data_IF_813165032490
#
_entry.id   IF_813165032490
#
_cell.length_a   1.000
_cell.length_b   1.000
_cell.length_c   1.000
_cell.angle_alpha   90.00
_cell.angle_beta   90.00
_cell.angle_gamma   90.00
#
_symmetry.space_group_name_H-M   'P 1'
#
loop_
_entity.id
_entity.type
_entity.pdbx_description
1 polymer ?
#
# COMPACT_ATOMS: atom_id res chain seq x y z
N UNK A 1 -9.57 10.22 -9.68
CA UNK A 1 -8.55 9.73 -9.36
C UNK A 1 -8.14 8.22 -8.70
N UNK A 2 -8.16 7.12 -9.22
CA UNK A 2 -7.72 6.20 -8.09
C UNK A 2 -6.03 5.74 -7.55
N UNK A 3 -5.59 5.73 -6.73
CA UNK A 3 -3.93 5.12 -6.36
C UNK A 3 -4.27 3.86 -5.76
N UNK A 4 -3.61 2.56 -6.20
CA UNK A 4 -3.36 2.06 -5.45
C UNK A 4 -2.41 0.94 -4.89
N UNK A 5 -2.40 0.71 -3.68
CA UNK A 5 -1.46 -0.08 -2.71
C UNK A 5 -1.82 -1.04 -2.29
N UNK A 6 -0.91 -1.88 -2.45
CA UNK A 6 -1.33 -3.78 -2.13
C UNK A 6 0.25 -4.09 -1.31
N UNK A 7 -0.63 -4.89 -0.51
CA UNK A 7 0.79 -6.16 0.21
C UNK A 7 0.77 -6.98 -0.30
N UNK A 8 2.30 -7.47 -0.25
CA UNK A 8 2.35 -8.64 -0.46
C UNK A 8 2.56 -9.86 -0.37
N UNK A 9 2.72 -10.33 0.67
CA UNK A 9 2.87 -11.54 1.74
C UNK A 9 1.30 -11.82 2.16
N UNK A 10 1.05 -13.23 2.23
CA UNK A 10 -0.23 -13.55 2.22
C UNK A 10 -1.66 -12.72 1.81
N UNK A 11 -0.82 -11.81 0.47
CA UNK A 11 -2.00 -10.79 -0.80
C UNK A 11 -1.86 -11.58 -1.80
N UNK A 12 -0.55 -11.44 -2.77
CA UNK A 12 0.60 -12.14 -3.68
C UNK A 12 0.75 -13.57 -3.96
N UNK A 13 1.58 -12.91 -2.63
CA UNK A 13 2.50 -14.31 -2.74
C UNK A 13 2.46 -15.14 -1.32
N UNK A 14 2.58 -16.53 -0.95
CA UNK A 14 2.72 -16.51 0.68
C UNK A 14 3.17 -16.06 1.25
N UNK A 15 4.97 -16.02 1.04
CA UNK A 15 6.12 -15.01 1.87
C UNK A 15 7.21 -14.98 0.59
N UNK A 16 8.53 -13.85 1.40
CA UNK A 16 9.26 -13.88 0.74
C UNK A 16 10.37 -14.84 0.19
N UNK A 17 9.77 -15.71 1.03
CA UNK A 17 11.03 -17.11 0.84
C UNK A 17 10.95 -18.05 -0.53
N UNK A 18 9.50 -18.54 -0.74
CA UNK A 18 8.67 -19.21 -1.09
C UNK A 18 8.21 -18.87 -2.31
N UNK A 19 8.23 -17.68 -2.38
CA UNK A 19 7.43 -16.60 -3.66
C UNK A 19 6.39 -17.32 -4.57
N UNK A 20 5.91 -18.54 -3.56
CA UNK A 20 4.05 -19.55 -4.40
C UNK A 20 3.38 -18.00 -4.11
N UNK A 21 2.80 -17.68 -5.92
CA UNK A 21 1.74 -17.17 -5.62
C UNK A 21 0.33 -17.81 -5.53
N UNK A 22 -0.44 -16.42 -5.08
CA UNK A 22 -1.98 -16.63 -4.14
C UNK A 22 -3.30 -16.50 -5.64
N UNK A 23 -2.98 -17.59 -6.35
CA UNK A 23 -3.73 -17.68 -7.66
C UNK A 23 -4.85 -17.03 -8.11
N UNK A 24 -6.31 -17.49 -6.60
CA UNK A 24 -7.15 -16.65 -6.63
C UNK A 24 -6.71 -15.44 -6.37
N UNK A 25 -6.38 -14.75 -5.30
CA UNK A 25 -6.08 -13.10 -4.99
C UNK A 25 -5.17 -12.72 -6.04
N UNK A 26 -4.49 -13.47 -6.91
CA UNK A 26 -3.80 -12.86 -8.05
C UNK A 26 -5.22 -12.51 -8.95
N UNK A 27 -6.04 -13.50 -9.40
CA UNK A 27 -6.67 -13.17 -10.63
C UNK A 27 -7.84 -12.29 -10.23
N UNK A 28 -8.17 -12.17 -8.81
CA UNK A 28 -9.22 -10.73 -8.42
C UNK A 28 -8.32 -9.90 -8.00
N UNK A 29 -7.66 -9.32 -7.93
CA UNK A 29 -6.46 -8.24 -8.54
C UNK A 29 -6.30 -7.65 -9.58
N UNK A 30 -5.78 -9.33 -10.50
CA UNK A 30 -5.98 -8.57 -11.91
C UNK A 30 -7.29 -7.78 -12.30
N UNK A 31 -8.24 -8.75 -12.36
CA UNK A 31 -9.52 -8.17 -12.62
C UNK A 31 -9.72 -6.93 -12.14
N UNK A 32 -9.66 -6.43 -10.92
CA UNK A 32 -9.96 -5.00 -10.08
C UNK A 32 -8.90 -4.17 -11.11
N UNK A 33 -7.55 -4.24 -11.24
CA UNK A 33 -6.47 -3.30 -12.10
C UNK A 33 -7.41 -3.34 -13.46
N UNK A 34 -7.83 -4.14 -14.10
CA UNK A 34 -8.08 -4.18 -15.49
C UNK A 34 -9.71 -3.06 -15.21
N UNK A 35 -10.57 -2.95 -14.11
CA UNK A 35 -12.24 -2.43 -14.04
C UNK A 35 -11.40 -0.85 -13.59
N UNK A 36 -11.34 -0.75 -12.49
CA UNK A 36 -10.64 0.65 -11.77
C UNK A 36 -9.57 1.31 -12.53
N UNK A 37 -8.84 0.90 -13.20
CA UNK A 37 -7.55 1.43 -14.52
C UNK A 37 -6.75 2.37 -13.30
N UNK A 38 -6.17 2.42 -12.23
CA UNK A 38 -5.72 2.97 -11.40
C UNK A 38 -4.50 3.71 -11.68
N UNK A 39 -4.48 5.37 -11.32
CA UNK A 39 -3.21 5.89 -12.20
C UNK A 39 -1.97 5.57 -11.65
N UNK A 40 -1.90 4.96 -10.44
CA UNK A 40 -0.62 4.76 -9.95
C UNK A 40 -1.09 3.49 -8.83
N UNK A 41 0.18 3.05 -9.25
CA UNK A 41 0.23 1.39 -8.33
C UNK A 41 1.63 1.27 -7.58
N UNK A 42 0.92 0.83 -6.63
CA UNK A 42 2.39 0.90 -5.25
C UNK A 42 2.39 -0.77 -4.37
N UNK A 43 3.45 -1.04 -4.28
CA UNK A 43 3.08 -2.68 -3.44
C UNK A 43 3.75 -1.47 -1.92
N UNK A 44 2.42 -1.59 -0.66
CA UNK A 44 3.14 -1.36 0.78
C UNK A 44 3.37 -2.75 1.76
N UNK A 45 4.48 -2.79 2.09
CA UNK A 45 4.80 -4.07 2.14
C UNK A 45 5.54 -4.10 3.85
N UNK A 46 5.90 -4.71 4.61
CA UNK A 46 6.12 -4.94 5.73
C UNK A 46 7.42 -5.95 5.52
N UNK A 47 6.99 -6.70 4.41
CA UNK A 47 8.25 -8.01 4.70
C UNK A 47 9.69 -7.24 3.95
N UNK A 48 9.91 -6.26 3.55
CA UNK A 48 10.82 -5.81 3.06
C UNK A 48 11.35 -4.77 4.15
N UNK A 49 12.08 -5.00 4.96
CA UNK A 49 12.87 -3.46 6.17
C UNK A 49 12.92 -2.45 5.45
N UNK A 50 13.84 -2.05 4.49
CA UNK A 50 14.71 -1.21 4.01
C UNK A 50 14.33 -1.16 2.27
N UNK A 51 14.95 0.43 1.44
CA UNK A 51 14.28 0.19 0.53
C UNK A 51 15.53 -0.83 -0.55
N UNK A 52 16.79 -0.77 0.58
CA UNK A 52 17.88 -1.70 -0.07
C UNK A 52 17.76 -3.41 -0.20
N UNK A 53 16.60 -3.50 0.81
CA UNK A 53 16.08 -4.79 0.74
C UNK A 53 15.64 -5.81 -0.33
N UNK A 54 15.13 -4.69 -1.27
CA UNK A 54 13.60 -4.90 -2.26
C UNK A 54 14.62 -5.81 -3.37
N UNK A 55 13.68 -7.29 -3.32
CA UNK A 55 14.44 -7.44 -4.72
C UNK A 55 13.36 -7.41 -5.73
N UNK A 56 14.11 -6.79 -7.12
CA UNK A 56 13.80 -6.61 -7.93
C UNK A 56 13.01 -7.58 -8.75
N UNK A 57 13.59 -8.93 -8.75
CA UNK A 57 13.48 -9.88 -9.26
C UNK A 57 12.08 -10.31 -9.16
N UNK A 58 11.38 -10.44 -7.72
CA UNK A 58 10.32 -10.78 -7.69
C UNK A 58 9.17 -9.61 -7.50
N UNK A 59 9.92 -8.12 -7.61
CA UNK A 59 8.77 -7.54 -7.98
C UNK A 59 8.21 -7.39 -9.13
N UNK A 60 9.21 -8.13 -10.22
CA UNK A 60 8.99 -8.00 -11.71
C UNK A 60 7.97 -9.15 -12.25
N UNK A 61 8.20 -10.37 -11.04
CA UNK A 61 7.24 -11.52 -11.09
C UNK A 61 6.03 -11.03 -10.81
N UNK A 62 5.48 -10.56 -9.82
CA UNK A 62 4.68 -10.49 -9.16
C UNK A 62 3.65 -9.17 -10.12
N UNK A 63 4.51 -8.51 -10.86
CA UNK A 63 3.32 -7.48 -11.88
C UNK A 63 3.40 -7.61 -13.13
N UNK A 64 4.41 -9.08 -13.65
CA UNK A 64 4.05 -9.99 -14.52
C UNK A 64 2.86 -10.78 -14.46
N UNK A 65 2.57 -11.67 -13.23
CA UNK A 65 1.65 -11.93 -12.67
C UNK A 65 0.38 -11.34 -12.24
N UNK A 66 0.46 -9.84 -12.09
CA UNK A 66 -0.70 -9.29 -12.45
C UNK A 66 -1.00 -8.57 -13.69
N UNK A 67 -0.49 -8.85 -14.48
CA UNK A 67 -0.97 -8.57 -15.89
C UNK A 67 -0.04 -7.03 -16.29
N UNK A 68 0.74 -6.91 -15.38
CA UNK A 68 1.21 -5.37 -15.26
C UNK A 68 2.92 -5.79 -16.28
N UNK A 69 2.71 -4.75 -17.40
CA UNK A 69 4.32 -4.89 -18.12
C UNK A 69 4.95 -4.15 -17.58
N UNK A 70 6.70 -4.27 -16.66
CA UNK A 70 7.18 -3.88 -16.24
C UNK A 70 8.07 -2.86 -17.14
N UNK A 71 7.89 -2.68 -17.96
CA UNK A 71 8.55 -1.88 -19.22
C UNK A 71 7.60 -0.67 -19.44
N UNK A 72 6.19 -0.96 -19.20
CA UNK A 72 4.86 0.22 -19.61
C UNK A 72 4.67 0.35 -18.94
N UNK A 73 5.17 0.65 -17.43
CA UNK A 73 3.91 1.62 -16.18
C UNK A 73 4.71 2.92 -16.51
N UNK A 74 3.13 3.45 -16.59
CA UNK A 74 3.16 5.01 -17.26
C UNK A 74 3.25 5.64 -15.89
N UNK A 75 3.34 4.91 -14.73
CA UNK A 75 3.80 5.61 -13.29
C UNK A 75 4.70 4.49 -12.81
N UNK A 76 6.37 4.96 -12.34
CA UNK A 76 7.05 4.70 -11.52
C UNK A 76 6.27 3.55 -10.30
N UNK A 77 6.54 2.52 -10.53
CA UNK A 77 6.02 1.23 -9.70
C UNK A 77 6.66 1.35 -8.41
N UNK A 78 6.15 2.38 -7.52
CA UNK A 78 7.11 2.43 -6.08
C UNK A 78 6.75 0.85 -4.93
N UNK A 79 8.16 0.74 -4.66
CA UNK A 79 7.75 -0.48 -3.54
C UNK A 79 7.82 0.68 -1.75
N UNK A 80 7.18 0.45 -1.16
CA UNK A 80 7.14 1.18 0.29
C UNK A 80 7.06 0.13 1.00
N UNK A 81 8.56 -0.19 1.63
CA UNK A 81 8.99 -0.65 2.64
C UNK A 81 8.29 -0.66 4.04
N UNK A 82 9.31 -1.14 4.72
CA UNK A 82 8.76 -1.82 6.45
C UNK A 82 9.27 0.39 7.38
N UNK A 83 10.50 0.24 6.85
CA UNK A 83 11.07 1.93 7.22
C UNK A 83 10.03 2.79 6.55
N UNK A 84 9.28 3.17 5.77
CA UNK A 84 8.20 4.32 5.62
C UNK A 84 6.97 4.44 6.49
N UNK A 85 6.57 3.21 7.01
CA UNK A 85 5.73 2.69 8.11
C UNK A 85 6.54 3.37 9.29
N UNK A 86 7.55 3.31 9.90
CA UNK A 86 8.13 3.38 10.78
C UNK A 86 8.61 4.58 10.85
N UNK A 87 9.06 5.52 9.83
CA UNK A 87 9.15 6.68 9.82
C UNK A 87 7.59 7.79 10.06
N UNK A 88 7.02 7.22 9.39
CA UNK A 88 5.20 7.61 9.48
C UNK A 88 4.92 7.87 11.06
N UNK A 89 4.92 6.20 11.53
CA UNK A 89 5.04 6.32 13.28
C UNK A 89 5.30 7.25 13.95
N UNK A 90 7.35 7.55 13.51
CA UNK A 90 7.92 8.28 14.30
C UNK A 90 7.48 10.20 14.07
N UNK A 91 6.68 10.06 12.57
CA UNK A 91 6.45 11.84 12.40
C UNK A 91 4.78 11.99 13.05
N UNK A 92 4.59 11.28 13.20
CA UNK A 92 2.96 11.00 14.36
C UNK A 92 3.11 11.17 15.54
N UNK A 93 3.72 10.57 16.14
CA UNK A 93 4.46 10.89 17.53
C UNK A 93 4.40 9.46 18.38
N UNK A 94 3.54 8.38 17.41
CA UNK A 94 3.28 7.64 18.37
C UNK A 94 5.00 6.10 18.61
N UNK A 95 5.64 6.51 17.68
CA UNK A 95 7.39 6.06 18.45
C UNK A 95 8.12 7.31 18.46
N UNK A 96 9.25 7.37 19.25
CA UNK A 96 10.61 8.09 19.15
C UNK A 96 11.32 7.78 18.19
N UNK A 97 12.46 8.83 17.66
CA UNK A 97 13.63 8.58 16.68
C UNK A 97 14.33 6.84 16.76
N UNK A 98 14.49 7.62 18.34
CA UNK A 98 15.44 6.12 19.22
C UNK A 98 15.48 5.00 18.81
N UNK A 99 13.84 4.39 19.11
CA UNK A 99 13.58 3.30 18.35
C UNK A 99 13.29 2.74 16.72
N UNK A 100 13.65 3.60 16.44
CA UNK A 100 13.55 3.36 14.76
C UNK A 100 14.20 1.68 14.55
N UNK A 101 15.50 1.62 15.44
CA UNK A 101 16.17 0.73 14.96
C UNK A 101 15.80 -0.68 15.48
N UNK A 102 14.55 -0.66 16.82
CA UNK A 102 13.98 -1.70 17.23
C UNK A 102 13.03 -1.92 16.56
N UNK A 103 11.78 -0.86 16.30
CA UNK A 103 10.54 -0.93 15.57
C UNK A 103 10.45 -1.31 14.21
N UNK A 104 11.84 -1.55 13.60
CA UNK A 104 11.80 -2.24 12.15
C UNK A 104 11.99 -3.17 12.07
N UNK A 105 12.54 -4.39 13.33
CA UNK A 105 12.36 -5.42 13.49
C UNK A 105 10.99 -6.04 13.30
N UNK A 106 11.04 -7.73 12.64
CA UNK A 106 10.08 -8.23 12.85
C UNK A 106 8.89 -8.33 13.77
N UNK A 107 7.38 -8.08 13.52
CA UNK A 107 6.90 -8.23 14.71
C UNK A 107 7.13 -7.29 16.19
N UNK A 108 7.65 -6.33 16.20
CA UNK A 108 7.79 -5.32 16.95
C UNK A 108 7.32 -4.14 16.91
N UNK A 109 6.88 -3.98 15.81
CA UNK A 109 5.37 -2.23 15.54
C UNK A 109 4.32 -3.42 16.32
N UNK A 110 4.13 -4.22 16.46
CA UNK A 110 2.79 -4.85 17.01
C UNK A 110 3.28 -4.45 18.27
N UNK A 111 4.40 -4.42 19.00
CA UNK A 111 4.54 -4.54 20.37
C UNK A 111 4.77 -3.22 20.67
N UNK A 112 4.19 -1.95 20.06
CA UNK A 112 4.50 -0.62 19.87
C UNK A 112 3.25 -0.37 19.95
N UNK A 113 2.42 -1.33 19.99
CA UNK A 113 1.03 -1.20 19.56
C UNK A 113 0.22 -1.00 18.46
N UNK A 114 1.18 -0.41 17.39
CA UNK A 114 1.26 0.24 15.94
C UNK A 114 0.71 -0.84 14.80
N UNK A 115 -0.18 -0.75 14.58
CA UNK A 115 -0.52 -1.34 13.19
C UNK A 115 -0.32 -1.06 11.35
N UNK A 116 -0.33 -2.03 10.51
CA UNK A 116 0.28 -1.24 9.19
C UNK A 116 -1.10 -0.60 8.59
N UNK A 117 -1.95 -1.07 9.21
CA UNK A 117 -3.73 -0.31 9.10
C UNK A 117 -3.32 1.18 9.07
N UNK A 118 -3.07 1.38 10.10
CA UNK A 118 -2.68 2.43 11.34
C UNK A 118 -2.09 3.42 10.10
N UNK A 119 -0.43 3.08 10.18
CA UNK A 119 0.73 3.47 9.59
C UNK A 119 0.70 3.55 8.06
N UNK A 120 -0.72 3.24 7.24
CA UNK A 120 -1.14 3.46 5.87
C UNK A 120 -1.95 4.76 6.00
N UNK A 121 -2.76 4.89 6.96
CA UNK A 121 -3.82 6.07 7.06
C UNK A 121 -3.06 7.05 7.45
N UNK A 122 -2.42 6.83 8.27
CA UNK A 122 -1.55 8.30 8.98
C UNK A 122 -0.15 8.50 7.49
N UNK A 123 0.13 7.99 6.89
CA UNK A 123 1.07 7.74 5.40
C UNK A 123 0.40 8.60 4.60
N UNK A 124 -1.26 8.12 4.03
CA UNK A 124 -2.17 9.15 2.95
C UNK A 124 -1.82 9.88 3.74
N UNK A 125 -2.46 10.28 4.91
CA UNK A 125 -2.82 11.65 5.34
C UNK A 125 -1.52 13.05 5.56
N UNK A 126 -0.67 12.57 5.70
CA UNK A 126 0.53 12.75 5.86
C UNK A 126 1.43 13.20 4.46
N UNK A 127 0.79 12.54 3.42
CA UNK A 127 1.37 12.84 2.06
C UNK A 127 0.43 13.93 1.13
N UNK A 128 -0.67 13.96 1.55
CA UNK A 128 -1.33 14.90 1.16
C UNK A 128 -1.23 16.56 1.58
N UNK A 129 -0.96 16.96 0.74
CA UNK A 129 -0.71 18.47 0.84
C UNK A 129 -1.76 19.31 0.37
N UNK A 130 -2.25 20.29 1.60
CA UNK A 130 -3.24 21.61 0.32
C UNK A 130 -3.00 21.81 -0.49
N UNK A 131 -1.73 21.99 -1.28
CA UNK A 131 -1.63 22.10 -2.50
C UNK A 131 -1.98 21.16 -3.31
N UNK A 132 -1.53 19.67 -3.04
CA UNK A 132 -2.15 18.48 -4.41
C UNK A 132 -3.44 18.41 -3.64
N UNK A 133 -4.40 18.83 -2.64
CA UNK A 133 -5.97 18.60 -2.50
C UNK A 133 -6.45 20.61 -3.32
N UNK A 134 -5.85 21.56 -3.85
CA UNK A 134 -5.90 22.53 -4.45
C UNK A 134 -6.17 22.01 -5.71
N UNK A 135 -4.60 21.36 -6.13
CA UNK A 135 -4.36 20.80 -7.93
C UNK A 135 -5.80 19.65 -7.85
N UNK A 136 -5.76 18.59 -7.11
CA UNK A 136 -7.32 17.60 -7.56
C UNK A 136 -8.67 18.18 -7.65
N UNK A 137 -8.63 19.51 -6.52
CA UNK A 137 -9.76 19.97 -6.85
C UNK A 137 -10.16 20.72 -8.15
N UNK A 138 -9.27 21.53 -9.05
CA UNK A 138 -9.03 22.57 -9.90
C UNK A 138 -9.05 21.55 -11.19
N UNK A 139 -8.47 20.29 -10.98
CA UNK A 139 -8.61 19.19 -12.28
C UNK A 139 -9.76 18.13 -12.24
N UNK A 140 -9.68 17.83 -11.44
CA UNK A 140 -10.49 16.37 -11.05
C UNK A 140 -12.08 16.73 -9.99
N UNK A 141 -12.69 16.46 -10.62
CA UNK A 141 -14.67 16.73 -10.30
C UNK A 141 -14.60 15.58 -9.53
N UNK A 142 -14.21 14.34 -9.83
CA UNK A 142 -14.21 13.40 -8.87
C UNK A 142 -13.19 13.01 -7.18
N UNK A 143 -13.63 12.13 -6.26
CA UNK A 143 -12.79 12.41 -5.06
C UNK A 143 -11.68 11.30 -5.90
N UNK A 144 -10.61 11.62 -4.65
CA UNK A 144 -9.23 10.73 -4.57
C UNK A 144 -9.25 9.89 -4.09
N UNK A 145 -9.06 8.61 -4.35
CA UNK A 145 -9.07 7.41 -4.21
C UNK A 145 -7.88 6.73 -3.91
N UNK A 146 -7.77 6.78 -2.53
CA UNK A 146 -6.33 5.33 -1.86
C UNK A 146 -7.07 4.04 -1.52
N UNK A 147 -6.54 3.33 -2.36
CA UNK A 147 -6.99 1.88 -2.16
C UNK A 147 -5.70 0.91 -1.19
N UNK A 148 -5.93 0.41 -0.34
CA UNK A 148 -4.73 -0.52 0.19
C UNK A 148 -5.40 -2.13 0.03
N UNK A 149 -5.25 -2.81 -0.56
CA UNK A 149 -5.15 -4.62 -0.44
C UNK A 149 -4.44 -5.27 0.43
N UNK A 150 -5.01 -5.64 1.65
CA UNK A 150 -3.88 -6.33 2.54
C UNK A 150 -4.76 -7.76 3.03
N UNK A 151 -4.33 -8.57 3.05
CA UNK A 151 -4.82 -9.68 4.69
C UNK A 151 -5.32 -9.58 5.81
N UNK A 152 -4.32 -8.33 6.40
CA UNK A 152 -4.27 -7.93 7.82
C UNK A 152 -5.70 -6.98 7.58
N UNK A 153 -6.71 -6.55 6.49
CA UNK A 153 -7.84 -5.36 7.01
C UNK A 153 -8.70 -7.25 7.13
N UNK A 154 -9.66 -7.00 8.21
CA UNK A 154 -11.21 -7.82 8.54
C UNK A 154 -12.25 -7.25 7.94
N UNK A 155 -12.23 -6.42 7.22
CA UNK A 155 -13.75 -6.04 6.52
C UNK A 155 -13.04 -4.80 5.99
N UNK A 156 -14.14 -4.82 4.28
CA UNK A 156 -13.83 -3.32 4.19
C UNK A 156 -14.34 -2.17 4.29
N UNK A 157 -13.45 -1.49 4.23
CA UNK A 157 -13.93 -0.15 4.98
C UNK A 157 -13.69 1.01 4.21
N UNK A 158 -14.56 2.60 4.09
CA UNK A 158 -13.93 3.21 3.40
C UNK A 158 -14.11 4.42 4.58
N UNK A 159 -12.84 5.36 4.21
CA UNK A 159 -12.46 6.27 5.11
C UNK A 159 -12.67 7.58 4.20
N UNK A 160 -13.55 8.96 4.72
CA UNK A 160 -13.69 10.06 4.08
C UNK A 160 -12.81 10.71 4.75
N UNK A 161 -12.04 11.71 4.23
CA UNK A 161 -11.10 12.66 4.91
C UNK A 161 -11.88 14.32 3.65
N UNK A 162 -11.74 15.33 4.15
CA UNK A 162 -11.56 16.42 3.90
C UNK A 162 -12.87 16.40 3.30
N UNK A 163 -14.18 16.16 3.75
CA UNK A 163 -15.29 16.71 3.16
C UNK A 163 -15.65 15.50 2.00
N UNK A 164 -14.96 14.22 2.07
CA UNK A 164 -15.41 13.04 1.14
C UNK A 164 -14.62 13.81 -0.27
N UNK A 165 -13.19 14.35 -0.33
CA UNK A 165 -12.64 14.85 -1.46
C UNK A 165 -12.04 13.54 -1.53
N UNK A 166 -11.08 13.27 -0.23
CA UNK A 166 -10.39 12.19 -0.80
C UNK A 166 -10.95 10.82 0.11
N UNK A 167 -10.59 9.93 -0.50
CA UNK A 167 -11.12 8.48 0.55
C UNK A 167 -10.00 7.32 0.58
N UNK A 168 -9.82 6.84 1.68
CA UNK A 168 -8.97 5.75 2.13
C UNK A 168 -9.74 4.88 2.33
N UNK A 169 -9.95 3.91 1.05
CA UNK A 169 -10.66 2.40 1.05
C UNK A 169 -9.89 1.14 1.09
N UNK A 170 -9.54 -0.10 2.37
CA UNK A 170 -9.01 -0.98 3.17
C UNK A 170 -10.05 -2.09 2.48
N UNK A 171 -9.56 -3.07 1.63
CA UNK A 171 -9.81 -4.26 1.15
C UNK A 171 -9.06 -5.36 1.62
N UNK A 172 -10.07 -6.56 2.22
CA UNK A 172 -9.27 -7.57 2.09
C UNK A 172 -8.89 -8.10 0.63
N UNK A 173 -7.78 -8.93 0.00
CA UNK A 173 -7.61 -9.46 -1.08
C UNK A 173 -9.24 -10.79 -1.39
N UNK A 174 -9.34 -11.31 -0.35
CA UNK A 174 -10.81 -12.44 -0.48
C UNK A 174 -11.97 -11.79 -0.72
N UNK A 175 -12.14 -10.58 -0.49
CA UNK A 175 -13.53 -9.81 -0.74
C UNK A 175 -13.95 -9.19 -1.92
N UNK A 176 -12.36 -9.18 -2.73
CA UNK A 176 -12.90 -8.32 -3.81
C UNK A 176 -13.39 -9.55 -5.22
N UNK A 177 -14.28 -9.14 -5.67
CA UNK A 177 -14.91 -10.08 -6.89
C UNK A 177 -14.91 -10.22 -8.28
#
# INVERSE_FOLDING_TARGET
MKLLFIDIENTIIDDLVNCNFLEENCKKITKLLEEEKPVCFNFFTWGWKMPTDVDINIVNSMLVKLGIDPMNIGCDCHVIPKSASVQTAIDTGWLKQEDFDRAIEPGMMAEFGISKISCFTEFVQMGITETLLKQANATVRDPVEFWLIDDLVEKKETIELYGGKVKIILVNPVELT
#
